data_IF_293751355105
#
_entry.id   IF_293751355105
#
_cell.length_a   1.000
_cell.length_b   1.000
_cell.length_c   1.000
_cell.angle_alpha   90.00
_cell.angle_beta   90.00
_cell.angle_gamma   90.00
#
_symmetry.space_group_name_H-M   'P 1'
#
loop_
_entity.id
_entity.type
_entity.pdbx_description
1 polymer ?
#
# COMPACT_ATOMS: atom_id res chain seq x y z
N UNK A 1 19.51 -6.65 25.43
CA UNK A 1 18.90 -7.02 24.53
C UNK A 1 18.82 -5.81 23.10
N UNK A 2 19.57 -6.16 21.77
CA UNK A 2 19.77 -4.82 20.70
C UNK A 2 19.80 -5.81 19.18
N UNK A 3 19.16 -6.95 19.35
CA UNK A 3 19.51 -7.48 18.22
C UNK A 3 18.01 -7.30 17.30
N UNK A 4 16.87 -7.52 17.88
CA UNK A 4 15.54 -7.74 17.07
C UNK A 4 14.78 -6.11 16.54
N UNK A 5 15.16 -4.95 17.30
CA UNK A 5 15.14 -4.04 16.55
C UNK A 5 15.46 -3.92 15.28
N UNK A 6 17.13 -3.71 15.27
CA UNK A 6 17.46 -3.55 13.62
C UNK A 6 17.08 -4.54 12.62
N UNK A 7 16.74 -6.00 12.58
CA UNK A 7 16.41 -6.75 11.83
C UNK A 7 14.83 -6.76 11.32
N UNK A 8 13.93 -5.75 12.25
CA UNK A 8 12.59 -5.79 11.77
C UNK A 8 13.05 -4.54 11.20
N UNK A 9 13.43 -3.50 11.76
CA UNK A 9 13.83 -2.16 10.51
C UNK A 9 14.39 -2.07 9.29
N UNK A 10 15.28 -3.63 9.39
CA UNK A 10 15.58 -3.72 7.76
C UNK A 10 14.79 -4.59 7.13
N UNK A 11 13.60 -5.22 7.85
CA UNK A 11 12.24 -5.81 7.11
C UNK A 11 11.39 -4.91 6.61
N UNK A 12 11.35 -3.89 7.91
CA UNK A 12 10.36 -2.65 7.12
C UNK A 12 10.81 -2.10 5.62
N UNK A 13 12.11 -1.71 6.05
CA UNK A 13 12.46 -1.13 4.76
C UNK A 13 12.05 -1.77 3.64
N UNK A 14 12.89 -3.28 3.54
CA UNK A 14 12.47 -3.52 2.48
C UNK A 14 11.40 -3.82 1.74
N UNK A 15 10.37 -4.16 2.66
CA UNK A 15 8.72 -4.01 2.60
C UNK A 15 8.50 -2.88 1.72
N UNK A 16 8.71 -1.37 2.40
CA UNK A 16 8.36 -0.60 2.08
C UNK A 16 9.54 -0.05 0.22
N UNK A 17 10.34 -0.59 -0.05
CA UNK A 17 11.28 -0.54 -0.79
C UNK A 17 10.49 -1.28 -2.20
N UNK A 18 9.57 -2.69 -1.62
CA UNK A 18 9.00 -3.20 -2.48
C UNK A 18 8.06 -2.56 -2.81
N UNK A 19 7.35 -2.17 -1.90
CA UNK A 19 6.34 -1.24 -2.23
C UNK A 19 6.27 0.35 -3.13
N UNK A 20 7.31 0.74 -2.93
CA UNK A 20 7.79 1.57 -3.96
C UNK A 20 7.93 1.50 -5.10
N UNK A 21 8.08 0.17 -5.29
CA UNK A 21 8.27 -0.40 -7.10
C UNK A 21 7.07 -1.37 -7.48
N UNK A 22 6.01 -0.93 -6.83
CA UNK A 22 4.77 -2.01 -6.95
C UNK A 22 4.13 -1.58 -8.28
N UNK A 23 3.91 -2.46 -9.05
CA UNK A 23 2.88 -2.93 -10.44
C UNK A 23 1.67 -2.79 -10.20
N UNK A 24 1.38 -3.82 -9.35
CA UNK A 24 -0.29 -4.18 -9.09
C UNK A 24 -1.15 -4.57 -7.74
N UNK A 25 -1.88 -3.79 -7.79
CA UNK A 25 -2.57 -3.62 -6.47
C UNK A 25 -3.34 -4.96 -6.72
N UNK A 26 -2.98 -5.67 -5.61
CA UNK A 26 -3.44 -6.95 -4.84
C UNK A 26 -3.85 -7.06 -3.65
N UNK A 27 -5.00 -7.29 -2.81
CA UNK A 27 -5.12 -7.49 -1.15
C UNK A 27 -5.16 -8.86 -0.70
N UNK A 28 -5.33 -9.78 -2.17
CA UNK A 28 -5.42 -11.45 -1.19
C UNK A 28 -4.58 -12.45 -2.45
N UNK A 29 -4.30 -13.50 -1.97
CA UNK A 29 -4.28 -14.98 -3.29
C UNK A 29 -4.87 -14.20 -4.62
N UNK A 30 -3.93 -14.48 -5.77
CA UNK A 30 -3.96 -14.14 -7.11
C UNK A 30 -3.87 -15.56 -8.11
N UNK A 31 -4.46 -15.69 -8.73
CA UNK A 31 -4.17 -16.68 -10.08
C UNK A 31 -5.19 -18.37 -9.53
N UNK A 32 -4.73 -19.21 -9.69
CA UNK A 32 -5.82 -20.28 -10.14
C UNK A 32 -4.95 -21.07 -8.24
N UNK A 33 -3.58 -20.86 -7.92
CA UNK A 33 -2.86 -21.17 -6.77
C UNK A 33 -3.45 -20.42 -5.44
N UNK A 34 -3.75 -19.43 -5.78
CA UNK A 34 -4.16 -18.59 -4.39
C UNK A 34 -2.80 -17.99 -4.13
N UNK A 35 -1.58 -17.59 -5.12
CA UNK A 35 -0.10 -17.25 -4.87
C UNK A 35 -0.60 -15.90 -4.38
N UNK A 36 0.21 -15.13 -2.95
CA UNK A 36 0.11 -13.77 -2.67
C UNK A 36 1.25 -12.92 -4.01
N UNK A 37 1.33 -12.35 -4.29
CA UNK A 37 2.36 -11.70 -5.04
C UNK A 37 3.37 -10.89 -3.77
N UNK A 38 4.11 -10.80 -4.41
CA UNK A 38 5.34 -10.30 -3.52
C UNK A 38 5.24 -8.67 -3.09
N UNK A 39 4.50 -7.64 -3.68
CA UNK A 39 3.82 -7.18 -3.27
C UNK A 39 3.01 -6.85 -2.78
N UNK A 40 1.74 -7.90 -2.32
CA UNK A 40 0.54 -8.26 -1.63
C UNK A 40 1.65 -8.55 0.19
N UNK A 41 2.60 -9.49 -0.14
CA UNK A 41 3.30 -9.75 1.10
C UNK A 41 3.96 -8.89 1.61
N UNK A 42 4.87 -7.64 1.45
CA UNK A 42 5.05 -6.21 1.57
C UNK A 42 4.40 -5.73 2.22
N UNK A 43 3.12 -5.33 1.71
CA UNK A 43 1.87 -5.00 2.18
C UNK A 43 1.16 -5.43 3.50
N UNK A 44 1.55 -6.44 3.36
CA UNK A 44 1.17 -7.33 5.15
C UNK A 44 2.02 -7.03 5.93
N UNK A 45 3.47 -7.36 5.83
CA UNK A 45 4.38 -6.81 6.68
C UNK A 45 4.56 -5.38 7.17
N UNK A 46 4.15 -4.46 6.43
CA UNK A 46 4.02 -2.75 6.54
C UNK A 46 2.55 -3.10 7.67
N UNK A 47 1.92 -3.60 7.48
CA UNK A 47 0.44 -3.65 7.86
C UNK A 47 0.70 -4.27 9.60
N UNK A 48 1.70 -5.18 9.53
CA UNK A 48 1.86 -5.88 10.78
C UNK A 48 2.95 -4.79 11.61
N UNK A 49 3.51 -4.13 11.30
CA UNK A 49 4.49 -3.14 11.84
C UNK A 49 4.15 -1.64 12.25
N UNK A 50 2.52 -1.48 11.49
CA UNK A 50 1.87 -0.37 11.57
C UNK A 50 1.35 -0.60 13.61
N UNK A 51 1.06 -1.73 13.77
CA UNK A 51 0.35 -2.02 15.37
C UNK A 51 2.30 -1.65 16.32
N UNK A 52 3.17 -1.42 16.22
CA UNK A 52 4.08 -1.48 16.76
C UNK A 52 5.05 -0.09 16.57
N UNK A 53 5.04 0.71 15.46
CA UNK A 53 5.91 1.48 14.92
C UNK A 53 4.91 2.67 14.06
N UNK A 54 3.92 3.23 15.15
CA UNK A 54 3.25 4.27 14.32
C UNK A 54 4.06 4.94 13.56
N UNK A 55 4.40 6.00 14.24
CA UNK A 55 5.00 7.25 14.03
C UNK A 55 5.96 7.00 12.76
N UNK A 56 6.81 6.00 12.47
CA UNK A 56 8.22 6.03 11.77
C UNK A 56 7.19 5.47 10.20
N UNK A 57 6.20 4.38 10.60
CA UNK A 57 5.32 3.82 9.47
C UNK A 57 4.61 5.17 8.75
N UNK A 58 4.11 5.95 9.54
CA UNK A 58 3.49 7.15 9.10
C UNK A 58 4.48 8.42 7.74
N UNK A 59 5.42 8.46 8.46
CA UNK A 59 6.39 8.85 7.47
C UNK A 59 7.14 8.49 6.26
N UNK A 60 6.87 6.77 6.49
CA UNK A 60 7.43 6.39 5.42
C UNK A 60 6.54 6.37 3.76
N UNK A 61 4.97 6.00 5.03
CA UNK A 61 4.11 6.23 3.94
C UNK A 61 3.40 7.09 2.97
N UNK A 62 3.49 8.25 3.72
CA UNK A 62 3.57 10.04 3.37
C UNK A 62 4.85 10.10 2.31
N UNK A 63 6.07 9.42 2.21
CA UNK A 63 7.20 9.85 1.08
C UNK A 63 6.37 8.44 0.13
N UNK A 64 6.09 7.30 0.01
CA UNK A 64 5.60 6.50 -0.30
C UNK A 64 4.32 7.26 -1.38
N UNK A 65 3.39 7.53 -0.58
CA UNK A 65 2.57 8.25 -1.05
C UNK A 65 3.16 9.67 -2.65
N UNK A 66 4.27 10.09 -2.41
CA UNK A 66 4.69 10.70 -2.97
C UNK A 66 5.56 10.29 -4.74
N UNK A 67 6.29 9.15 -3.86
CA UNK A 67 7.52 8.77 -4.78
C UNK A 67 7.36 7.59 -5.39
N UNK A 68 6.21 6.80 -4.68
CA UNK A 68 6.17 5.84 -5.39
C UNK A 68 5.73 5.32 -6.65
N UNK A 69 5.17 4.40 -7.21
CA UNK A 69 4.61 4.02 -8.65
C UNK A 69 2.88 4.27 -8.13
N UNK A 70 2.33 4.08 -9.31
CA UNK A 70 0.54 4.29 -9.26
C UNK A 70 -0.06 3.34 -7.94
N UNK A 71 0.66 1.66 -8.12
CA UNK A 71 0.25 0.85 -7.08
C UNK A 71 0.50 1.22 -5.70
N UNK A 72 2.26 1.12 -5.61
CA UNK A 72 2.53 1.89 -4.37
C UNK A 72 1.79 2.78 -3.55
N UNK A 73 1.82 3.72 -4.33
CA UNK A 73 0.71 5.10 -3.76
C UNK A 73 -0.55 4.63 -3.31
N UNK A 74 -1.67 3.60 -4.16
CA UNK A 74 -2.80 3.15 -3.52
C UNK A 74 -2.38 2.33 -2.17
N UNK A 75 -1.25 1.38 -2.35
CA UNK A 75 -1.20 0.64 -1.22
C UNK A 75 -0.53 1.81 -0.11
N UNK A 76 -0.09 2.80 0.11
CA UNK A 76 0.09 3.82 1.20
C UNK A 76 -1.40 4.24 1.49
N UNK A 77 -2.07 4.66 0.54
CA UNK A 77 -3.38 5.36 1.24
C UNK A 77 -4.08 4.20 1.82
N UNK A 78 -4.21 2.77 1.40
CA UNK A 78 -4.64 1.84 2.38
C UNK A 78 -4.05 1.82 3.64
N UNK A 79 -3.04 1.70 3.51
CA UNK A 79 -2.08 1.48 5.11
C UNK A 79 -2.39 2.87 5.71
N UNK A 80 -2.54 3.66 5.26
CA UNK A 80 -2.45 5.32 5.95
C UNK A 80 -3.81 4.98 6.76
N UNK A 81 -4.97 4.73 5.46
CA UNK A 81 -5.97 4.26 6.60
C UNK A 81 -6.26 3.82 7.72
N UNK A 82 -5.66 2.43 7.55
CA UNK A 82 -5.73 1.86 8.82
C UNK A 82 -5.04 1.95 10.11
N UNK A 83 -3.92 2.80 9.61
CA UNK A 83 -3.04 3.90 11.04
C UNK A 83 -4.06 4.95 11.19
N UNK A 84 -4.53 5.66 10.05
CA UNK A 84 -5.37 6.76 10.86
C UNK A 84 -6.58 7.32 9.45
N UNK A 85 -7.59 7.01 10.27
CA UNK A 85 -8.50 6.67 9.29
C UNK A 85 -8.90 8.60 8.13
N UNK A 86 -8.43 9.49 9.39
CA UNK A 86 -8.49 10.96 8.78
C UNK A 86 -7.34 11.12 7.60
N UNK A 87 -6.34 10.26 8.05
CA UNK A 87 -4.98 10.60 7.22
C UNK A 87 -5.16 9.81 5.91
N UNK A 88 -5.51 8.40 5.95
CA UNK A 88 -6.27 7.88 4.99
C UNK A 88 -7.52 8.79 3.87
N UNK A 89 -8.10 9.23 4.42
CA UNK A 89 -9.29 10.30 3.68
C UNK A 89 -8.12 11.40 2.79
N UNK A 90 -7.10 12.07 3.69
CA UNK A 90 -6.71 12.88 3.65
C UNK A 90 -5.88 12.33 1.76
N UNK A 91 -5.28 11.16 2.23
CA UNK A 91 -4.25 10.33 0.98
C UNK A 91 -5.22 10.37 -0.34
N UNK A 92 -6.43 9.33 -0.02
CA UNK A 92 -7.23 9.15 -1.28
C UNK A 92 -7.97 10.75 -1.62
N UNK A 93 -7.91 11.52 -0.97
CA UNK A 93 -8.23 13.14 -1.70
C UNK A 93 -6.92 13.66 -2.50
N UNK A 94 -5.88 13.66 -2.16
CA UNK A 94 -5.24 13.60 -2.79
C UNK A 94 -4.86 13.14 -4.08
N UNK A 95 -5.42 11.75 -4.06
CA UNK A 95 -4.73 10.54 -5.38
C UNK A 95 -6.13 10.94 -6.33
N UNK A 96 -7.37 11.61 -5.72
CA UNK A 96 -8.46 11.87 -6.72
C UNK A 96 -8.22 12.12 -8.03
N UNK A 97 -7.25 13.17 -8.75
CA UNK A 97 -7.07 14.13 -9.59
C UNK A 97 -5.78 13.00 -10.53
N UNK A 98 -5.34 11.56 -9.84
CA UNK A 98 -4.63 11.03 -11.00
C UNK A 98 -4.55 10.66 -12.33
N UNK A 99 -3.77 10.78 -12.97
CA UNK A 99 -4.51 10.24 -14.27
C UNK A 99 -3.68 8.70 -14.06
N UNK A 100 -2.85 8.40 -13.69
CA UNK A 100 -1.56 7.40 -13.89
C UNK A 100 -3.08 6.18 -14.10
N UNK A 101 -2.26 5.41 -14.90
CA UNK A 101 -3.01 3.76 -14.82
C UNK A 101 -2.20 2.98 -13.70
N UNK A 102 -3.72 2.09 -13.33
CA UNK A 102 -3.30 1.30 -12.40
C UNK A 102 -4.05 0.11 -12.55
N UNK A 103 -3.03 -0.99 -12.77
CA UNK A 103 -3.17 -2.35 -12.59
C UNK A 103 -3.45 -3.26 -11.02
N UNK A 104 -5.04 -3.81 -11.19
CA UNK A 104 -5.92 -4.51 -9.99
C UNK A 104 -5.96 -5.78 -10.48
N UNK A 105 -5.75 -6.46 -9.15
CA UNK A 105 -5.77 -7.92 -9.58
C UNK A 105 -6.49 -8.21 -8.29
N UNK A 106 -7.46 -9.26 -8.25
CA UNK A 106 -8.76 -10.03 -7.00
C UNK A 106 -8.88 -11.37 -7.92
N UNK A 107 -8.42 -12.20 -7.26
CA UNK A 107 -8.40 -13.66 -7.29
C UNK A 107 -7.71 -13.31 -8.78
N UNK A 108 -8.62 -14.27 -9.34
CA UNK A 108 -8.22 -14.37 -11.04
C UNK A 108 -8.47 -12.93 -11.95
N UNK A 109 -9.21 -12.09 -11.69
CA UNK A 109 -9.12 -11.03 -12.34
C UNK A 109 -8.31 -9.95 -12.36
N UNK A 110 -8.05 -9.71 -13.32
CA UNK A 110 -6.80 -8.55 -13.69
C UNK A 110 -7.86 -7.39 -13.93
N UNK A 111 -7.86 -6.13 -13.49
CA UNK A 111 -8.59 -4.96 -13.64
C UNK A 111 -7.27 -4.13 -14.30
N UNK A 112 -7.71 -2.45 -15.27
CA UNK A 112 -7.42 -1.95 -15.22
C UNK A 112 -7.77 -0.37 -15.19
N UNK A 113 -7.39 0.49 -13.94
CA UNK A 113 -8.43 1.66 -14.39
C UNK A 113 -7.22 3.02 -13.62
N UNK A 114 -7.82 3.98 -13.20
CA UNK A 114 -6.65 5.29 -12.77
C UNK A 114 -6.63 5.03 -11.63
N UNK A 115 -5.49 5.72 -10.75
CA UNK A 115 -5.46 6.22 -9.54
C UNK A 115 -6.24 6.84 -9.46
N UNK A 116 -7.08 8.12 -10.02
CA UNK A 116 -8.07 8.89 -9.60
C UNK A 116 -9.51 8.07 -9.30
N UNK A 117 -9.88 7.38 -10.16
CA UNK A 117 -10.85 6.81 -10.22
C UNK A 117 -11.05 5.73 -9.45
N UNK A 118 -9.76 4.87 -8.85
CA UNK A 118 -10.21 3.99 -7.68
C UNK A 118 -9.66 4.85 -6.65
N UNK A 119 -9.09 5.90 -6.29
CA UNK A 119 -9.12 6.85 -5.08
C UNK A 119 -10.61 7.42 -4.99
N UNK A 120 -11.40 7.72 -6.14
CA UNK A 120 -13.08 7.96 -5.92
C UNK A 120 -14.22 6.97 -5.47
N UNK A 121 -13.56 6.07 -5.82
CA UNK A 121 -14.83 4.76 -5.73
C UNK A 121 -14.36 4.60 -3.76
N UNK A 122 -13.07 4.69 -3.53
CA UNK A 122 -13.11 4.34 -2.09
C UNK A 122 -13.14 5.59 -1.15
N UNK A 123 -13.03 7.01 -1.47
CA UNK A 123 -13.88 7.94 -1.04
C UNK A 123 -15.27 7.89 -0.67
N UNK A 124 -15.88 7.35 -2.06
CA UNK A 124 -17.77 6.73 -2.09
C UNK A 124 -18.16 5.38 -1.03
N UNK A 125 -17.09 4.84 -0.89
CA UNK A 125 -17.01 3.69 -0.11
C UNK A 125 -17.02 3.87 2.30
N UNK A 126 -16.06 5.34 1.72
CA UNK A 126 -15.85 5.43 3.53
C UNK A 126 -17.01 6.24 4.15
#
# INVERSE_FOLDING_TARGET
MFGKEKKKDSGLAAAIARLTQAETVAFGGVGLAGSLLPETEAYQQVAAATAEQQGEVRDQLDRLLCTGTPAGRVYAAVLMEQLDPAAGGAAWTRLRDDPAELHTMTGCLMGTTTVGEYAGERLAEA
#
